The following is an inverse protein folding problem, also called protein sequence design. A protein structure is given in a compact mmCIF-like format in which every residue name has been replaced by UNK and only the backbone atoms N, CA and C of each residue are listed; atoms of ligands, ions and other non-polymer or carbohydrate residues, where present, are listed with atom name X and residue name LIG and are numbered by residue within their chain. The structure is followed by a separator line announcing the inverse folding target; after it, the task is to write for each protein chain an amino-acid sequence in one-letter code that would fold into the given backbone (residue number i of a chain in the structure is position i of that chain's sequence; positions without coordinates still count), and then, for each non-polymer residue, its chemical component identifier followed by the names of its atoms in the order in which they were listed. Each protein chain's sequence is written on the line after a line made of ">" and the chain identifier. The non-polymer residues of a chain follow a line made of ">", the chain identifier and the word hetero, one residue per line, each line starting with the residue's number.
data_IF_844065069943
#
_entry.id   IF_844065069943
#
_cell.length_a   1.000
_cell.length_b   1.000
_cell.length_c   1.000
_cell.angle_alpha   90.00
_cell.angle_beta   90.00
_cell.angle_gamma   90.00
#
_symmetry.space_group_name_H-M   'P 1'
#
loop_
_entity.id
_entity.type
_entity.pdbx_description
1 polymer ?
#
# COMPACT_ATOMS: atom_id res chain seq x y z
N UNK A 1 50.95 37.42 -27.45
CA UNK A 1 50.01 37.33 -26.62
C UNK A 1 49.44 36.44 -26.27
N UNK A 2 49.23 35.57 -24.98
CA UNK A 2 48.59 34.23 -24.76
C UNK A 2 46.95 35.06 -24.33
N UNK A 3 46.00 33.92 -25.23
CA UNK A 3 44.42 33.82 -24.38
C UNK A 3 44.11 33.04 -23.79
N UNK A 4 43.50 33.10 -22.65
CA UNK A 4 43.49 31.49 -21.60
C UNK A 4 41.84 31.96 -22.16
N UNK A 5 41.23 31.06 -22.84
CA UNK A 5 39.73 30.56 -23.37
C UNK A 5 39.19 29.20 -22.29
N UNK A 6 39.34 29.43 -20.88
CA UNK A 6 38.45 28.40 -19.95
C UNK A 6 37.41 28.66 -20.37
N UNK A 7 36.77 27.63 -20.74
CA UNK A 7 35.21 27.20 -20.63
C UNK A 7 34.49 26.03 -20.02
N UNK A 8 33.63 26.64 -18.76
CA UNK A 8 33.48 26.11 -18.09
C UNK A 8 32.45 24.64 -18.32
N UNK A 9 32.74 23.34 -17.44
CA UNK A 9 32.18 22.46 -17.71
C UNK A 9 30.63 22.42 -16.84
N UNK A 10 29.42 22.78 -17.48
CA UNK A 10 28.11 22.83 -17.01
C UNK A 10 27.69 21.75 -16.41
N UNK A 11 28.16 20.56 -15.14
CA UNK A 11 27.40 19.63 -14.73
C UNK A 11 26.15 19.88 -14.38
N UNK A 12 25.09 19.43 -15.11
CA UNK A 12 23.86 19.69 -14.90
C UNK A 12 23.44 18.54 -14.36
N UNK A 13 23.49 18.63 -13.01
CA UNK A 13 22.60 17.21 -11.70
C UNK A 13 20.98 17.62 -12.18
N UNK A 14 20.80 17.02 -13.13
CA UNK A 14 19.42 16.28 -13.05
C UNK A 14 18.74 15.79 -11.70
N UNK A 15 18.71 16.07 -11.12
CA UNK A 15 17.71 15.46 -9.51
C UNK A 15 16.72 15.03 -10.69
N UNK A 16 16.45 13.41 -10.65
CA UNK A 16 15.07 12.78 -10.83
C UNK A 16 14.61 12.63 -9.45
N UNK A 17 13.54 13.84 -9.38
CA UNK A 17 12.80 13.89 -7.83
C UNK A 17 11.90 12.47 -8.51
N UNK A 18 12.42 11.00 -8.04
CA UNK A 18 11.55 10.03 -7.57
C UNK A 18 10.83 10.11 -6.34
N UNK A 19 9.43 10.29 -6.06
CA UNK A 19 8.18 10.64 -5.34
C UNK A 19 9.18 9.64 -4.13
N UNK A 20 9.65 10.30 -2.99
CA UNK A 20 10.32 9.66 -2.28
C UNK A 20 9.42 8.95 -1.21
N UNK A 21 9.63 7.49 -0.83
CA UNK A 21 8.53 7.42 0.12
C UNK A 21 8.98 6.89 1.23
N UNK A 22 8.22 7.65 2.22
CA UNK A 22 8.34 8.38 3.13
C UNK A 22 7.37 7.15 4.50
N UNK A 23 8.42 7.34 5.59
CA UNK A 23 8.40 6.59 7.12
C UNK A 23 7.10 6.91 7.61
N UNK A 24 6.18 6.22 7.66
CA UNK A 24 4.97 7.08 8.82
C UNK A 24 4.14 6.15 9.97
N UNK A 25 3.71 5.91 10.48
CA UNK A 25 3.13 5.64 11.66
C UNK A 25 1.51 4.88 10.88
N UNK A 26 1.61 3.32 10.85
CA UNK A 26 0.29 2.92 10.30
C UNK A 26 -0.62 3.20 11.30
N UNK A 27 -2.16 3.51 11.07
CA UNK A 27 -2.82 3.92 11.80
C UNK A 27 -3.24 2.17 12.94
N UNK A 28 -2.99 2.80 14.40
CA UNK A 28 -3.24 1.87 15.18
C UNK A 28 -4.97 0.62 14.64
N UNK A 29 -4.64 -0.55 14.42
CA UNK A 29 -5.66 -1.35 14.12
C UNK A 29 -6.06 -0.91 12.80
N UNK A 30 -5.49 -0.56 11.89
CA UNK A 30 -5.97 -0.81 10.40
C UNK A 30 -4.78 -1.80 9.86
N UNK A 31 -5.09 -3.10 9.29
CA UNK A 31 -4.19 -4.15 9.30
C UNK A 31 -3.34 -4.22 9.46
N UNK A 32 -2.93 -4.65 10.99
CA UNK A 32 -2.20 -4.86 12.29
C UNK A 32 -1.11 -5.99 11.19
N UNK A 33 -0.17 -6.11 10.85
CA UNK A 33 0.82 -7.18 10.44
C UNK A 33 0.23 -7.75 9.47
N UNK A 34 0.64 -8.85 8.99
CA UNK A 34 0.16 -9.96 7.90
C UNK A 34 -1.00 -10.51 7.86
N UNK A 35 -1.57 -10.25 6.40
CA UNK A 35 -3.13 -10.72 5.84
C UNK A 35 -3.37 -11.80 4.95
N UNK A 36 -4.24 -11.90 5.11
CA UNK A 36 -4.39 -13.25 4.42
C UNK A 36 -6.21 -13.43 3.53
N UNK A 37 -6.39 -12.92 2.20
CA UNK A 37 -7.81 -12.60 1.84
C UNK A 37 -7.99 -13.46 0.47
N UNK A 38 -8.85 -12.92 -0.16
CA UNK A 38 -9.02 -12.81 -1.42
C UNK A 38 -8.40 -11.81 -2.20
N UNK A 39 -7.36 -12.13 -3.86
CA UNK A 39 -7.59 -10.58 -4.49
C UNK A 39 -8.27 -10.69 -5.45
N UNK A 40 -9.22 -9.69 -5.95
CA UNK A 40 -9.98 -9.54 -6.90
C UNK A 40 -8.91 -8.73 -7.85
N UNK A 41 -9.84 -8.23 -9.03
CA UNK A 41 -9.27 -7.55 -9.80
C UNK A 41 -10.54 -6.44 -10.14
N UNK A 42 -10.03 -4.95 -10.60
CA UNK A 42 -11.09 -3.99 -10.71
C UNK A 42 -9.63 -3.10 -12.15
N UNK A 43 -10.36 -2.49 -13.02
CA UNK A 43 -10.50 -1.70 -13.77
C UNK A 43 -10.08 -0.01 -13.53
N UNK A 44 -9.81 1.17 -14.01
CA UNK A 44 -9.57 2.00 -13.73
C UNK A 44 -10.81 3.09 -14.26
N UNK A 45 -11.24 2.17 -15.21
CA UNK A 45 -12.54 2.75 -16.55
C UNK A 45 -13.38 1.75 -16.00
N UNK A 46 -14.17 1.38 -15.22
CA UNK A 46 -15.31 0.88 -14.98
C UNK A 46 -17.08 1.44 -15.32
N UNK A 47 -18.14 1.10 -15.58
CA UNK A 47 -19.73 1.80 -15.86
C UNK A 47 -19.59 2.30 -14.57
N UNK A 48 -19.93 3.76 -14.86
CA UNK A 48 -19.88 4.61 -13.04
C UNK A 48 -19.19 5.21 -12.55
N UNK A 49 -17.93 4.93 -12.94
CA UNK A 49 -16.76 5.66 -12.37
C UNK A 49 -16.45 7.29 -13.30
N UNK A 50 -16.50 7.88 -11.95
CA UNK A 50 -15.67 9.51 -12.62
C UNK A 50 -14.40 9.69 -13.35
N UNK A 51 -13.40 8.64 -13.93
CA UNK A 51 -12.54 8.72 -13.70
C UNK A 51 -11.48 8.96 -12.57
N UNK A 52 -11.88 9.04 -11.21
CA UNK A 52 -10.81 8.81 -9.78
C UNK A 52 -11.40 7.85 -8.97
N UNK A 53 -10.10 7.50 -8.08
CA UNK A 53 -10.37 7.02 -6.93
C UNK A 53 -11.08 7.73 -6.04
N UNK A 54 -11.89 6.95 -5.13
CA UNK A 54 -12.01 7.61 -3.75
C UNK A 54 -11.14 8.22 -2.87
N UNK A 55 -10.00 8.34 -3.42
CA UNK A 55 -8.82 8.74 -2.89
C UNK A 55 -8.75 10.46 -3.34
N UNK A 56 -9.57 10.86 -4.77
CA UNK A 56 -9.85 11.79 -5.13
C UNK A 56 -8.70 11.99 -6.76
N UNK A 57 -7.94 11.36 -6.61
CA UNK A 57 -7.18 11.32 -7.88
C UNK A 57 -7.65 10.65 -9.26
N UNK A 58 -7.44 11.05 -10.22
CA UNK A 58 -7.26 10.04 -11.73
C UNK A 58 -6.21 9.14 -11.95
N UNK A 59 -6.41 8.05 -11.97
CA UNK A 59 -5.55 6.98 -11.99
C UNK A 59 -5.58 6.14 -13.40
N UNK A 60 -5.28 5.03 -13.69
CA UNK A 60 -5.28 4.12 -14.45
C UNK A 60 -4.69 2.48 -14.38
N UNK A 61 -5.07 1.87 -15.63
CA UNK A 61 -4.92 0.47 -15.32
C UNK A 61 -3.33 -0.02 -15.11
N UNK A 62 -2.78 0.77 -15.35
CA UNK A 62 -1.49 0.85 -15.04
C UNK A 62 -0.66 1.30 -13.92
N UNK A 63 -1.40 1.53 -12.99
CA UNK A 63 -0.87 2.37 -11.98
C UNK A 63 -1.12 1.28 -10.74
N UNK A 64 -0.11 0.92 -9.84
CA UNK A 64 0.55 -0.41 -8.99
C UNK A 64 -0.58 0.32 -7.66
N UNK A 65 -1.94 0.21 -7.61
CA UNK A 65 -3.03 0.48 -6.59
C UNK A 65 -3.66 -1.00 -6.38
N UNK A 66 -4.14 -0.48 -4.73
CA UNK A 66 -5.04 -1.85 -4.58
C UNK A 66 -6.27 -0.93 -3.72
N UNK A 67 -7.39 -2.10 -3.61
CA UNK A 67 -8.45 -1.14 -2.66
C UNK A 67 -8.64 -1.80 -1.41
N UNK A 68 -8.63 -1.26 -0.68
CA UNK A 68 -9.90 -2.24 0.59
C UNK A 68 -11.10 -2.05 1.34
N UNK A 69 -11.51 -2.74 1.63
CA UNK A 69 -13.25 -1.96 2.03
C UNK A 69 -13.10 -0.89 2.50
N UNK A 70 -14.05 -0.13 1.92
CA UNK A 70 -14.32 0.55 2.39
C UNK A 70 -15.08 1.28 3.97
N UNK A 71 -15.61 -0.03 4.65
CA UNK A 71 -15.74 0.44 5.68
C UNK A 71 -14.63 0.17 7.30
N UNK A 72 -13.32 -0.42 6.47
CA UNK A 72 -12.62 -0.22 7.23
C UNK A 72 -11.42 1.06 7.06
N UNK A 73 -11.94 1.63 6.15
CA UNK A 73 -11.73 3.24 6.08
C UNK A 73 -12.73 4.09 6.67
N UNK A 74 -13.76 3.53 7.32
CA UNK A 74 -14.93 4.15 8.11
C UNK A 74 -15.59 4.67 7.15
N UNK A 75 -16.42 4.16 6.78
CA UNK A 75 -17.62 3.85 5.60
C UNK A 75 -18.23 5.54 5.21
N UNK A 76 -17.20 6.19 4.54
CA UNK A 76 -17.92 7.11 3.94
C UNK A 76 -17.07 7.68 2.71
N UNK A 77 -17.77 8.15 1.61
CA UNK A 77 -17.60 8.70 0.24
C UNK A 77 -17.72 10.49 0.46
N UNK A 78 -17.14 10.52 -0.54
CA UNK A 78 -17.65 12.27 -0.80
C UNK A 78 -19.11 12.69 -0.54
N UNK A 79 -19.82 12.20 -1.01
CA UNK A 79 -20.81 12.33 -1.66
C UNK A 79 -22.56 12.36 -0.58
N UNK A 80 -21.41 11.32 1.15
CA UNK A 80 -22.15 11.15 1.52
C UNK A 80 -21.68 11.32 3.25
N UNK A 81 -20.38 12.22 3.59
CA UNK A 81 -19.88 13.10 3.96
C UNK A 81 -18.18 13.77 3.51
N UNK A 82 -18.98 14.94 3.16
CA UNK A 82 -17.26 15.17 2.42
C UNK A 82 -15.96 15.35 3.58
N UNK A 83 -16.41 15.43 4.97
CA UNK A 83 -14.93 16.28 5.68
C UNK A 83 -14.89 14.96 6.48
N UNK A 84 -15.73 13.69 6.84
CA UNK A 84 -14.90 12.58 7.06
C UNK A 84 -14.27 11.81 5.87
N UNK A 85 -14.93 12.02 4.94
CA UNK A 85 -14.28 11.13 3.39
C UNK A 85 -12.99 11.93 3.49
N UNK A 86 -12.58 13.37 3.41
CA UNK A 86 -11.51 13.84 3.79
C UNK A 86 -10.84 13.83 4.72
N UNK A 87 -11.14 13.32 6.22
CA UNK A 87 -9.92 12.61 7.01
C UNK A 87 -9.38 11.44 6.81
N UNK A 88 -10.32 10.48 6.33
CA UNK A 88 -10.27 9.13 5.60
C UNK A 88 -9.19 9.23 4.59
N UNK A 89 -9.15 9.72 3.95
CA UNK A 89 -8.41 9.77 2.17
C UNK A 89 -7.63 10.45 2.73
N UNK A 90 -7.02 11.58 3.23
CA UNK A 90 -5.67 11.97 4.42
C UNK A 90 -5.04 11.09 5.35
N UNK A 91 -5.61 9.80 5.75
CA UNK A 91 -5.54 8.86 6.39
C UNK A 91 -4.77 7.78 6.21
N UNK A 92 -5.09 7.63 5.32
CA UNK A 92 -4.93 6.02 4.47
C UNK A 92 -4.51 5.88 2.56
N UNK A 93 -4.95 7.15 2.08
CA UNK A 93 -4.58 7.13 0.57
C UNK A 93 -3.07 6.98 0.58
N UNK A 94 -2.03 6.32 -0.32
CA UNK A 94 -1.10 6.12 -0.94
C UNK A 94 -0.13 5.10 0.50
N UNK A 95 -0.71 4.99 0.87
CA UNK A 95 -0.51 3.62 2.12
C UNK A 95 0.42 2.34 1.21
N UNK A 96 1.30 2.24 1.11
CA UNK A 96 2.32 1.26 0.65
C UNK A 96 1.95 -0.35 1.40
N UNK A 97 1.84 -1.34 0.81
CA UNK A 97 1.59 -2.55 1.20
C UNK A 97 2.71 -3.66 -0.24
N UNK A 98 3.30 -4.53 1.06
CA UNK A 98 3.80 -5.81 -0.03
C UNK A 98 2.43 -6.74 0.10
N UNK A 99 2.02 -7.30 -1.65
CA UNK A 99 0.87 -7.93 -1.66
C UNK A 99 1.70 -8.93 -2.38
N UNK A 100 1.38 -10.08 -2.14
CA UNK A 100 1.94 -11.02 -2.72
C UNK A 100 0.60 -12.52 -3.14
N UNK A 101 1.49 -13.28 -4.39
CA UNK A 101 0.19 -14.66 -4.70
C UNK A 101 0.41 -15.43 -4.54
N UNK A 102 0.46 -16.19 -3.70
CA UNK A 102 1.28 -17.76 -3.01
C UNK A 102 1.08 -18.51 -3.91
N UNK A 103 0.77 -18.78 -4.93
CA UNK A 103 0.23 -19.57 -6.32
C UNK A 103 1.60 -19.44 -7.13
N UNK A 104 2.18 -18.29 -7.63
CA UNK A 104 2.74 -17.53 -8.71
C UNK A 104 4.37 -17.60 -7.61
N UNK A 105 4.17 -17.23 -6.84
CA UNK A 105 5.57 -16.84 -5.53
C UNK A 105 6.30 -15.17 -5.53
N UNK A 106 4.64 -14.71 -6.80
CA UNK A 106 5.57 -13.34 -7.08
C UNK A 106 5.05 -12.27 -5.81
N UNK A 107 5.17 -11.09 -5.93
CA UNK A 107 5.56 -10.04 -5.03
C UNK A 107 5.49 -9.17 -5.52
N UNK A 108 4.93 -7.77 -4.89
CA UNK A 108 4.68 -6.58 -5.16
C UNK A 108 4.75 -5.01 -4.21
N UNK A 109 4.92 -4.17 -4.41
CA UNK A 109 4.53 -2.91 -3.48
C UNK A 109 3.68 -2.10 -4.45
N UNK A 110 2.38 -2.57 -3.88
CA UNK A 110 1.00 -1.87 -4.54
C UNK A 110 0.96 -0.70 -2.92
N UNK A 111 -0.21 0.75 -3.49
CA UNK A 111 -0.32 1.44 -3.19
C UNK A 111 -1.68 1.80 -2.55
N UNK A 112 -2.47 1.83 -1.49
CA UNK A 112 -3.76 1.80 -1.19
C UNK A 112 -4.17 3.28 -1.73
N UNK A 113 -5.04 2.90 -3.25
CA UNK A 113 -5.29 4.02 -4.18
C UNK A 113 -6.93 4.21 -4.19
N UNK A 114 -7.72 3.05 -3.48
CA UNK A 114 -8.97 3.14 -3.79
C UNK A 114 -9.93 2.41 -2.65
N UNK A 115 -11.10 2.53 -2.89
CA UNK A 115 -12.13 1.72 -1.71
C UNK A 115 -13.56 1.09 -2.50
N UNK A 116 -13.02 0.03 -2.04
CA UNK A 116 -14.44 -1.04 -3.02
C UNK A 116 -15.50 -1.14 -1.20
N UNK A 117 -16.73 -1.41 -2.49
CA UNK A 117 -18.54 -1.30 -2.02
C UNK A 117 -18.29 -2.88 -0.92
N UNK A 118 -18.71 -2.54 0.70
CA UNK A 118 -18.24 -3.32 1.67
C UNK A 118 -19.44 -4.83 1.24
N UNK A 119 -20.38 -4.43 0.45
CA UNK A 119 -21.13 -5.67 -0.47
C UNK A 119 -20.27 -6.66 -0.80
N UNK A 120 -19.49 -6.69 -1.06
CA UNK A 120 -18.40 -7.40 -2.21
C UNK A 120 -17.42 -8.00 -1.46
N UNK A 121 -17.47 -7.58 -0.15
CA UNK A 121 -15.86 -8.05 0.69
C UNK A 121 -16.25 -9.77 1.20
N UNK A 122 -15.81 -10.49 0.59
CA UNK A 122 -15.76 -12.07 1.28
C UNK A 122 -15.41 -12.17 2.06
N UNK A 123 -13.69 -11.93 2.46
CA UNK A 123 -13.22 -11.70 3.77
C UNK A 123 -12.79 -10.84 4.16
N UNK A 124 -12.61 -10.17 5.56
CA UNK A 124 -11.92 -8.53 5.88
C UNK A 124 -10.58 -8.41 5.46
N UNK A 125 -9.59 -9.09 5.13
CA UNK A 125 -8.04 -8.89 4.56
C UNK A 125 -8.16 -8.68 3.21
N UNK A 126 -9.70 -9.47 2.36
CA UNK A 126 -9.80 -8.94 1.25
C UNK A 126 -9.11 -7.79 0.46
N UNK A 127 -9.04 -7.75 -0.68
CA UNK A 127 -8.30 -6.60 -1.71
C UNK A 127 -8.50 -6.94 -2.90
N UNK A 128 -8.68 -5.30 -3.49
CA UNK A 128 -9.16 -5.38 -5.10
C UNK A 128 -7.83 -4.66 -5.81
N UNK A 129 -7.40 -5.20 -6.61
CA UNK A 129 -6.29 -4.88 -7.38
C UNK A 129 -6.39 -4.36 -8.82
N UNK A 130 -5.54 -3.43 -8.82
CA UNK A 130 -5.52 -2.84 -10.31
C UNK A 130 -4.66 -3.85 -11.05
N UNK A 131 -5.74 -3.87 -12.30
CA UNK A 131 -5.76 -4.63 -13.32
C UNK A 131 -3.97 -4.91 -13.63
N UNK A 132 -3.63 -4.06 -14.09
CA UNK A 132 -2.26 -3.90 -14.44
C UNK A 132 -1.38 -4.97 -13.42
N UNK A 133 -1.99 -4.34 -12.25
CA UNK A 133 -0.89 -4.69 -11.02
C UNK A 133 -1.37 -6.27 -10.78
N UNK A 134 -2.49 -6.99 -11.16
CA UNK A 134 -3.13 -8.24 -11.10
C UNK A 134 -2.89 -8.92 -12.16
N UNK A 135 -2.42 -8.68 -13.29
CA UNK A 135 -1.52 -9.20 -14.25
C UNK A 135 -0.27 -9.53 -13.98
N UNK A 136 0.41 -8.44 -13.35
CA UNK A 136 1.74 -8.90 -13.12
C UNK A 136 1.99 -9.52 -12.21
N UNK A 137 0.99 -10.10 -11.21
CA UNK A 137 0.85 -10.68 -10.14
C UNK A 137 0.33 -12.59 -10.89
N UNK A 138 -0.47 -12.52 -11.27
CA UNK A 138 -1.65 -13.98 -11.20
C UNK A 138 -1.92 -14.24 -12.89
N UNK A 139 -1.21 -13.22 -13.45
CA UNK A 139 -1.31 -13.33 -15.15
C UNK A 139 -2.88 -12.92 -15.38
N UNK A 140 -3.24 -13.10 -16.69
CA UNK A 140 -4.65 -12.09 -17.35
C UNK A 140 -5.99 -13.22 -16.76
N UNK A 141 -6.57 -12.31 -16.21
CA UNK A 141 -8.02 -12.83 -15.57
C UNK A 141 -9.20 -12.84 -17.52
N UNK A 142 -8.36 -11.86 -18.64
CA UNK A 142 -8.77 -12.27 -19.85
C UNK A 142 -10.69 -11.77 -19.13
N UNK A 143 -10.42 -10.72 -18.46
CA UNK A 143 -12.30 -10.30 -18.15
C UNK A 143 -12.74 -10.94 -17.60
N UNK A 144 -12.86 -12.63 -16.78
CA UNK A 144 -13.16 -13.22 -16.30
C UNK A 144 -13.38 -13.06 -14.42
N UNK A 145 -14.27 -12.50 -14.09
CA UNK A 145 -14.10 -11.80 -12.68
C UNK A 145 -14.22 -13.18 -11.21
N UNK A 146 -14.56 -14.08 -11.88
CA UNK A 146 -14.19 -15.22 -10.81
C UNK A 146 -12.39 -15.52 -10.91
N UNK A 147 -11.82 -15.22 -12.12
CA UNK A 147 -10.57 -15.51 -12.04
C UNK A 147 -9.81 -14.32 -10.34
N UNK A 148 -9.59 -14.91 -9.53
CA UNK A 148 -9.32 -14.41 -8.22
C UNK A 148 -8.10 -14.55 -7.49
N UNK A 149 -7.13 -14.54 -6.96
CA UNK A 149 -5.87 -14.85 -5.69
C UNK A 149 -6.64 -15.19 -4.57
N UNK A 150 -6.60 -16.19 -4.69
CA UNK A 150 -7.14 -17.73 -3.46
C UNK A 150 -5.92 -17.70 -2.34
N UNK A 151 -6.32 -16.97 -1.17
CA UNK A 151 -4.69 -16.81 -0.50
C UNK A 151 -3.93 -15.93 -0.25
N UNK A 152 -4.43 -14.57 -0.87
CA UNK A 152 -3.37 -13.32 -1.50
C UNK A 152 -2.68 -12.86 0.23
N UNK A 153 -1.22 -13.03 -0.12
CA UNK A 153 -0.72 -12.44 1.57
C UNK A 153 -0.23 -11.04 1.06
N UNK A 154 -0.38 -10.24 2.28
CA UNK A 154 -0.04 -8.76 2.03
C UNK A 154 -0.12 -8.33 3.41
N UNK A 155 0.84 -7.00 3.59
CA UNK A 155 1.39 -6.35 4.96
C UNK A 155 1.38 -4.72 4.93
N UNK A 156 1.11 -3.71 5.51
CA UNK A 156 1.06 -2.70 5.23
C UNK A 156 3.20 -2.38 5.97
N UNK A 157 3.35 -1.60 4.83
CA UNK A 157 5.22 -1.76 5.15
C UNK A 157 5.61 -0.10 6.07
N UNK A 158 4.72 -0.01 6.47
CA UNK A 158 5.26 1.50 7.19
C UNK A 158 5.30 2.94 6.15
N UNK A 159 5.34 2.18 5.10
CA UNK A 159 5.57 3.70 4.20
C UNK A 159 4.88 4.41 3.06
N UNK A 160 4.30 5.11 3.09
CA UNK A 160 3.83 5.90 1.97
C UNK A 160 4.44 6.65 0.62
N UNK A 161 3.49 6.78 -0.32
CA UNK A 161 4.14 7.29 -1.72
C UNK A 161 3.23 8.27 -1.63
N UNK A 162 3.38 9.52 -1.58
CA UNK A 162 2.81 10.84 -2.28
C UNK A 162 2.45 11.16 -3.46
N UNK A 163 2.64 10.15 -4.50
CA UNK A 163 2.07 10.05 -5.83
C UNK A 163 0.39 9.60 -5.65
N UNK A 164 0.72 8.50 -4.89
CA UNK A 164 -0.57 7.80 -4.51
C UNK A 164 -1.83 8.42 -3.43
N UNK A 165 -1.36 9.67 -2.88
CA UNK A 165 -1.98 9.75 -1.61
C UNK A 165 -2.80 11.06 -2.05
N UNK A 166 -3.91 11.36 -1.23
CA UNK A 166 -5.13 12.20 -1.25
C UNK A 166 -4.64 13.62 -1.34
N UNK A 167 -5.17 14.49 -2.16
CA UNK A 167 -5.00 16.06 -2.23
C UNK A 167 -4.76 16.73 -1.08
N UNK A 168 -3.78 16.99 -0.59
CA UNK A 168 -3.52 17.91 0.55
C UNK A 168 -3.55 16.57 2.22
N UNK A 169 -3.11 15.39 1.66
CA UNK A 169 -2.50 14.87 2.41
C UNK A 169 -1.32 15.08 3.25
N UNK A 170 -1.46 15.18 4.85
CA UNK A 170 0.06 15.62 5.24
C UNK A 170 0.14 14.44 6.62
N UNK A 171 1.28 13.34 6.40
CA UNK A 171 1.68 12.63 7.37
C UNK A 171 2.37 13.01 8.62
N UNK A 172 2.06 12.19 10.02
CA UNK A 172 3.61 12.08 10.72
C UNK A 172 4.34 11.34 10.40
N UNK A 173 5.15 12.36 10.07
CA UNK A 173 6.56 11.26 9.71
C UNK A 173 7.33 10.48 10.96
N UNK A 174 7.11 8.98 10.96
CA UNK A 174 7.79 8.45 11.71
C UNK A 174 9.52 9.23 11.78
N UNK A 175 10.30 9.40 12.90
CA UNK A 175 11.45 9.79 12.85
C UNK A 175 12.56 8.38 12.19
N UNK A 176 13.42 9.13 11.22
CA UNK A 176 13.96 8.24 11.21
C UNK A 176 14.94 7.53 11.86
N UNK A 177 14.84 6.60 12.55
CA UNK A 177 15.54 5.58 13.33
C UNK A 177 17.09 5.71 12.50
N UNK A 178 17.92 5.91 13.35
CA UNK A 178 19.29 5.68 12.47
C UNK A 178 19.79 4.36 12.28
N UNK A 179 19.35 4.03 11.56
CA UNK A 179 20.00 2.99 10.99
C UNK A 179 21.54 3.11 10.16
N UNK A 180 22.12 1.68 10.54
CA UNK A 180 23.37 1.83 10.32
C UNK A 180 24.08 2.42 9.32
N UNK A 181 24.65 3.21 9.33
CA UNK A 181 25.18 4.18 7.92
C UNK A 181 25.72 3.46 7.23
N UNK A 182 25.43 3.14 5.82
CA UNK A 182 26.14 2.47 4.85
C UNK A 182 27.44 2.55 4.98
N UNK A 183 27.76 1.38 4.83
CA UNK A 183 29.60 1.37 5.05
C UNK A 183 30.80 2.31 4.14
N UNK A 184 31.17 2.90 4.96
CA UNK A 184 32.09 3.63 4.06
C UNK A 184 32.81 2.83 3.29
N UNK A 185 33.49 3.20 2.09
CA UNK A 185 34.41 2.20 1.67
C UNK A 185 35.78 2.28 2.57
N UNK A 186 36.27 1.82 3.77
CA UNK A 186 37.61 1.65 3.91
C UNK A 186 38.42 0.75 3.24
N UNK A 187 39.48 0.84 3.20
CA UNK A 187 40.41 -0.19 2.54
C UNK A 187 40.76 -1.08 3.14
N UNK A 188 41.27 -2.62 2.69
CA UNK A 188 41.41 -3.78 3.02
C UNK A 188 42.00 -3.36 4.20
N UNK A 189 41.93 -4.02 5.50
CA UNK A 189 42.60 -4.43 6.70
C UNK A 189 42.78 -5.60 7.33
N UNK A 190 43.59 -6.08 7.17
CA UNK A 190 43.93 -7.97 7.94
C UNK A 190 43.61 -8.38 9.43
N UNK A 191 42.84 -9.57 9.50
CA UNK A 191 43.04 -10.80 10.62
C UNK A 191 42.81 -10.33 12.00
N UNK A 192 41.56 -10.45 12.95
CA UNK A 192 41.77 -11.48 13.94
C UNK A 192 40.22 -11.97 14.37
N UNK A 193 40.36 -13.37 15.45
CA UNK A 193 38.90 -14.06 15.35
C UNK A 193 39.74 -14.39 17.13
N UNK A 194 38.66 -14.70 18.03
CA UNK A 194 37.49 -15.45 18.36
C UNK A 194 37.13 -14.30 19.06
N UNK A 195 35.81 -14.51 20.24
CA UNK A 195 35.42 -16.24 20.85
C UNK A 195 33.46 -15.69 20.74
N UNK A 196 32.96 -16.99 21.38
CA UNK A 196 31.26 -16.73 21.24
C UNK A 196 30.78 -16.75 22.35
N UNK A 197 29.33 -16.64 22.57
CA UNK A 197 28.38 -16.89 23.34
C UNK A 197 28.49 -15.86 24.71
N UNK A 198 27.16 -15.53 25.42
CA UNK A 198 26.25 -16.72 25.84
C UNK A 198 24.55 -16.23 25.21
N UNK A 199 23.91 -17.12 24.91
CA UNK A 199 21.97 -16.86 25.10
C UNK A 199 21.17 -16.29 26.11
N UNK A 200 20.88 -15.70 25.96
CA UNK A 200 19.52 -14.67 26.53
C UNK A 200 18.24 -16.26 26.85
N UNK A 201 17.48 -15.92 28.38
CA UNK A 201 16.42 -16.71 28.71
C UNK A 201 15.22 -16.77 28.46
N UNK A 202 14.03 -17.95 27.97
CA UNK A 202 13.19 -17.58 27.58
C UNK A 202 11.88 -17.14 28.44
N UNK A 203 10.85 -16.70 28.26
CA UNK A 203 9.72 -16.39 28.96
C UNK A 203 8.29 -17.06 28.41
N UNK A 204 7.14 -16.82 29.06
CA UNK A 204 6.10 -17.60 29.13
C UNK A 204 4.56 -17.61 28.44
N UNK A 205 3.85 -18.32 28.04
CA UNK A 205 2.94 -18.45 27.31
C UNK A 205 1.77 -17.25 27.06
N UNK A 206 1.19 -17.66 25.26
CA UNK A 206 0.03 -16.24 24.93
C UNK A 206 -1.09 -16.96 25.95
N UNK A 207 -2.07 -15.76 25.83
CA UNK A 207 -3.71 -15.31 26.22
C UNK A 207 -4.17 -15.42 25.37
N UNK A 208 -5.26 -16.18 25.29
CA UNK A 208 -6.45 -16.94 24.23
C UNK A 208 -7.45 -15.17 24.00
N UNK A 209 -7.28 -14.46 23.28
CA UNK A 209 -8.72 -13.52 23.35
C UNK A 209 -10.64 -14.44 23.23
N UNK A 210 -11.65 -13.69 23.68
CA UNK A 210 -12.94 -13.95 24.01
C UNK A 210 -13.51 -13.51 22.48
N UNK A 211 -14.71 -14.16 22.32
CA UNK A 211 -15.25 -14.56 20.79
C UNK A 211 -16.37 -13.10 20.63
N UNK A 212 -16.31 -12.45 19.69
CA UNK A 212 -17.04 -11.67 19.10
C UNK A 212 -18.57 -12.00 18.57
N UNK A 213 -20.08 -11.54 18.97
CA UNK A 213 -21.26 -11.73 18.62
C UNK A 213 -21.67 -10.69 18.55
N UNK A 214 -22.88 -10.86 17.79
CA UNK A 214 -23.93 -9.61 17.70
C UNK A 214 -23.89 -9.11 16.39
N UNK A 215 -25.08 -9.44 14.93
CA UNK A 215 -25.25 -9.27 13.79
C UNK A 215 -26.58 -7.98 14.10
N UNK A 216 -26.47 -6.52 13.18
CA UNK A 216 -27.07 -5.85 12.76
C UNK A 216 -27.14 -5.21 11.52
N UNK A 217 -28.22 -5.01 10.80
CA UNK A 217 -28.32 -4.82 9.40
C UNK A 217 -27.69 -3.44 8.66
N UNK A 218 -27.30 -3.57 7.38
CA UNK A 218 -27.55 -2.41 6.41
C UNK A 218 -28.60 -1.91 5.05
N UNK A 219 -28.38 -0.52 5.37
CA UNK A 219 -29.00 0.18 4.24
C UNK A 219 -28.25 1.44 3.82
N UNK A 220 -28.30 2.18 2.79
CA UNK A 220 -28.03 1.65 1.29
C UNK A 220 -27.91 3.10 0.53
N UNK A 221 -27.57 2.68 -1.08
CA UNK A 221 -27.19 3.22 -1.66
C UNK A 221 -25.91 4.45 -1.40
N UNK A 222 -24.95 4.65 -2.25
CA UNK A 222 -23.52 5.58 -1.63
C UNK A 222 -22.46 5.64 -2.82
N UNK A 223 -22.49 5.37 -4.19
CA UNK A 223 -21.62 5.63 -5.53
C UNK A 223 -20.35 4.88 -5.22
N UNK A 224 -20.22 3.77 -4.63
CA UNK A 224 -19.20 3.07 -4.36
C UNK A 224 -18.49 2.19 -5.63
N UNK A 225 -17.41 1.96 -6.29
CA UNK A 225 -17.06 1.46 -7.47
C UNK A 225 -17.88 0.03 -7.10
N UNK A 226 -18.86 0.00 -8.67
CA UNK A 226 -19.02 -1.72 -9.07
C UNK A 226 -17.91 -2.73 -9.24
N UNK A 227 -17.44 -2.91 -8.00
CA UNK A 227 -16.45 -3.86 -8.12
C UNK A 227 -17.20 -5.71 -8.40
N UNK A 228 -16.47 -6.57 -9.33
CA UNK A 228 -16.10 -7.40 -9.54
C UNK A 228 -17.34 -8.14 -8.94
N UNK A 229 -18.66 -8.91 -9.06
CA UNK A 229 -19.72 -9.30 -8.59
C UNK A 229 -19.54 -10.65 -8.84
N UNK A 230 -18.91 -10.94 -7.65
CA UNK A 230 -18.80 -12.78 -7.28
C UNK A 230 -19.67 -13.29 -6.34
#
# INVERSE_FOLDING_TARGET
>A
MPSFASFAAAISFALLARAETQNVNIPSGFFNGAQTGIGSWFTAVSEGTNGKSWCGYPYSDSDPIFAVSLKAMGGKTYNSNPAAWRAATQKYCGLEASVKDPKTGKEMLLYLGDAFDPAWVRSPSSIDIMIGAFKDLNGDPNNVHEVVIQGVEWHLTGRVNPKFAAPGAIWPTKPVDAGPTPPVPTTMQTSASPRPSPTPPANPPAVNPAPANGNAPANGNGTGTECSKI
#
